data_IF_243308904931
#
_entry.id   IF_243308904931
#
_cell.length_a   1.000
_cell.length_b   1.000
_cell.length_c   1.000
_cell.angle_alpha   90.00
_cell.angle_beta   90.00
_cell.angle_gamma   90.00
#
_symmetry.space_group_name_H-M   'P 1'
#
loop_
_entity.id
_entity.type
_entity.pdbx_description
1 polymer ?
#
# COMPACT_ATOMS: atom_id res chain seq x y z
N UNK A 1 5.14 -26.36 -31.51
CA UNK A 1 5.72 -25.49 -31.67
C UNK A 1 6.01 -25.36 -29.76
N UNK A 2 7.31 -26.13 -29.68
CA UNK A 2 7.46 -26.17 -28.00
C UNK A 2 8.04 -24.93 -27.50
N UNK A 3 6.76 -24.40 -26.72
CA UNK A 3 7.41 -23.20 -25.40
C UNK A 3 8.59 -23.52 -25.13
N UNK A 4 9.74 -22.97 -25.31
CA UNK A 4 10.50 -23.23 -24.32
C UNK A 4 10.58 -22.38 -23.11
N UNK A 5 10.32 -23.74 -21.80
CA UNK A 5 10.47 -22.70 -20.52
C UNK A 5 11.08 -22.14 -20.07
N UNK A 6 11.42 -21.02 -20.28
CA UNK A 6 12.63 -20.09 -19.82
C UNK A 6 11.53 -19.48 -18.48
N UNK A 7 12.71 -20.06 -17.55
CA UNK A 7 12.36 -20.01 -15.94
C UNK A 7 12.05 -18.07 -15.91
N UNK A 8 12.91 -17.91 -16.04
CA UNK A 8 12.57 -16.35 -16.45
C UNK A 8 11.40 -15.53 -16.69
N UNK A 9 10.82 -15.99 -18.08
CA UNK A 9 9.54 -15.49 -18.55
C UNK A 9 8.44 -15.85 -17.66
N UNK A 10 8.72 -16.80 -17.06
CA UNK A 10 7.25 -17.36 -15.94
C UNK A 10 7.42 -16.30 -14.69
N UNK A 11 8.96 -15.95 -14.00
CA UNK A 11 8.85 -14.98 -12.93
C UNK A 11 7.98 -13.81 -13.65
N UNK A 12 8.19 -13.36 -14.61
CA UNK A 12 8.28 -11.71 -15.44
C UNK A 12 6.65 -11.73 -15.50
N UNK A 13 5.89 -13.11 -16.11
CA UNK A 13 4.50 -12.82 -16.04
C UNK A 13 3.90 -13.06 -14.82
N UNK A 14 4.34 -13.61 -13.53
CA UNK A 14 4.23 -13.74 -12.40
C UNK A 14 4.30 -12.35 -11.65
N UNK A 15 5.13 -11.69 -11.71
CA UNK A 15 5.27 -10.42 -11.47
C UNK A 15 4.29 -8.93 -11.92
N UNK A 16 4.12 -9.67 -13.89
CA UNK A 16 2.94 -8.66 -14.49
C UNK A 16 1.90 -8.66 -13.85
N UNK A 17 1.52 -9.98 -13.48
CA UNK A 17 0.05 -10.84 -13.37
C UNK A 17 0.14 -9.77 -11.83
N UNK A 18 0.62 -9.93 -10.87
CA UNK A 18 1.09 -9.15 -9.08
C UNK A 18 0.78 -8.02 -9.36
N UNK A 19 1.27 -7.15 -10.23
CA UNK A 19 1.29 -5.82 -10.63
C UNK A 19 -0.36 -4.99 -10.70
N UNK A 20 -0.91 -5.86 -11.89
CA UNK A 20 -2.16 -5.88 -12.10
C UNK A 20 -3.30 -6.41 -10.69
N UNK A 21 -2.66 -7.24 -10.37
CA UNK A 21 -3.78 -7.45 -9.29
C UNK A 21 -3.55 -6.24 -8.25
N UNK A 22 -2.20 -5.74 -8.08
CA UNK A 22 -1.81 -4.70 -6.73
C UNK A 22 -3.12 -3.45 -7.11
N UNK A 23 -3.16 -3.25 -8.93
CA UNK A 23 -3.94 -1.94 -9.28
C UNK A 23 -4.88 -1.84 -9.05
N UNK A 24 -5.59 -3.30 -8.95
CA UNK A 24 -6.83 -4.08 -9.31
C UNK A 24 -7.60 -3.82 -7.52
N UNK A 25 -6.68 -3.23 -6.87
CA UNK A 25 -6.68 -3.26 -5.14
C UNK A 25 -6.81 -4.71 -4.57
N UNK A 26 -6.74 -5.81 -5.46
CA UNK A 26 -6.36 -7.37 -5.12
C UNK A 26 -4.74 -7.92 -4.61
N UNK A 27 -4.72 -7.20 -3.79
CA UNK A 27 -3.64 -7.41 -2.57
C UNK A 27 -3.65 -8.83 -2.34
N UNK A 28 -3.77 -9.89 -1.96
CA UNK A 28 -3.99 -11.13 -1.21
C UNK A 28 -3.40 -11.72 -2.39
N UNK A 29 -4.40 -11.54 -3.55
CA UNK A 29 -3.85 -12.22 -5.20
C UNK A 29 -2.19 -11.68 -5.20
N UNK A 30 -2.24 -10.58 -5.06
CA UNK A 30 -1.15 -10.23 -5.63
C UNK A 30 0.26 -10.88 -4.60
N UNK A 31 -0.03 -10.55 -3.63
CA UNK A 31 0.99 -11.34 -3.04
C UNK A 31 1.20 -13.08 -2.93
N UNK A 32 -0.02 -13.54 -3.47
CA UNK A 32 -0.08 -15.07 -3.75
C UNK A 32 1.07 -15.38 -4.68
N UNK A 33 0.58 -13.92 -5.78
CA UNK A 33 1.45 -14.04 -7.29
C UNK A 33 3.05 -14.27 -6.75
N UNK A 34 3.37 -13.20 -6.06
CA UNK A 34 4.56 -12.81 -5.68
C UNK A 34 5.26 -13.80 -4.71
N UNK A 35 4.62 -14.62 -3.87
CA UNK A 35 5.21 -15.41 -3.01
C UNK A 35 5.87 -16.97 -3.87
N UNK A 36 5.32 -16.78 -4.98
CA UNK A 36 5.60 -17.93 -6.13
C UNK A 36 7.00 -17.51 -7.13
N UNK A 37 7.74 -16.61 -6.89
CA UNK A 37 8.69 -15.87 -7.44
C UNK A 37 9.72 -16.14 -6.67
N UNK A 38 10.77 -17.37 -6.72
CA UNK A 38 11.43 -17.52 -5.76
C UNK A 38 12.83 -16.24 -5.28
N UNK A 39 13.09 -16.34 -3.90
CA UNK A 39 13.57 -15.30 -3.71
C UNK A 39 15.28 -14.62 -4.61
N UNK A 40 16.12 -15.98 -5.25
CA UNK A 40 17.16 -15.60 -5.70
C UNK A 40 16.55 -15.11 -7.40
N UNK A 41 15.39 -14.98 -7.50
CA UNK A 41 14.96 -14.72 -8.97
C UNK A 41 14.43 -12.70 -8.80
N UNK A 42 14.46 -12.38 -7.78
CA UNK A 42 13.42 -11.28 -7.07
C UNK A 42 14.47 -9.82 -7.51
N UNK A 43 14.39 -9.10 -8.36
CA UNK A 43 14.80 -7.86 -9.21
C UNK A 43 14.14 -6.85 -7.97
N UNK A 44 14.25 -5.62 -7.93
CA UNK A 44 14.40 -4.63 -6.58
C UNK A 44 12.87 -4.08 -6.61
N UNK A 45 12.61 -4.12 -8.45
CA UNK A 45 11.06 -3.90 -8.26
C UNK A 45 9.80 -4.92 -7.61
N UNK A 46 10.39 -6.36 -7.95
CA UNK A 46 9.45 -7.17 -7.09
C UNK A 46 9.47 -7.34 -5.63
N UNK A 47 10.80 -7.00 -4.93
CA UNK A 47 10.84 -6.85 -3.50
C UNK A 47 10.11 -5.30 -3.36
N UNK A 48 10.38 -4.23 -3.94
CA UNK A 48 9.58 -2.89 -3.87
C UNK A 48 8.35 -3.09 -3.89
N UNK A 49 7.31 -4.11 -4.86
CA UNK A 49 5.88 -4.53 -4.92
C UNK A 49 5.75 -5.36 -3.87
N UNK A 50 5.97 -6.27 -3.34
CA UNK A 50 6.09 -6.80 -2.48
C UNK A 50 6.06 -6.25 -1.07
N UNK A 51 6.54 -5.13 -0.69
CA UNK A 51 6.96 -4.41 0.72
C UNK A 51 5.81 -3.49 0.32
N UNK A 52 4.96 -3.00 -0.68
CA UNK A 52 4.15 -2.74 -0.86
C UNK A 52 2.82 -2.84 -0.83
N UNK A 53 2.71 -4.09 -1.14
CA UNK A 53 1.63 -5.50 -1.03
C UNK A 53 1.35 -5.72 0.54
N UNK A 54 2.02 -6.10 0.90
CA UNK A 54 2.31 -6.51 2.52
C UNK A 54 1.38 -5.04 3.18
N UNK A 55 2.35 -4.35 3.13
CA UNK A 55 1.89 -2.71 3.87
C UNK A 55 0.14 -2.62 3.40
N UNK A 56 -0.25 -2.77 1.93
CA UNK A 56 -1.63 -2.81 1.70
C UNK A 56 -2.99 -3.87 2.72
N UNK A 57 -2.20 -5.51 2.50
CA UNK A 57 -3.02 -5.99 3.62
C UNK A 57 -2.88 -5.49 5.08
N UNK A 58 -2.34 -4.95 5.50
CA UNK A 58 -1.74 -4.41 6.59
C UNK A 58 -3.30 -3.35 6.75
N UNK A 59 -2.95 -2.47 5.67
CA UNK A 59 -3.85 -1.41 6.16
C UNK A 59 -5.90 -2.21 5.63
N UNK A 60 -5.96 -2.88 4.90
CA UNK A 60 -7.34 -3.94 4.83
C UNK A 60 -7.05 -4.39 5.99
N UNK A 61 -6.45 -4.74 7.05
CA UNK A 61 -6.69 -5.56 8.16
C UNK A 61 -7.19 -4.12 9.18
N UNK A 62 -6.48 -2.74 9.10
CA UNK A 62 -7.44 -2.05 9.98
C UNK A 62 -8.31 -1.15 9.90
N UNK A 63 -8.50 -1.55 7.98
CA UNK A 63 -9.92 -1.14 7.59
C UNK A 63 -10.62 -2.21 7.71
N UNK A 64 -10.82 -3.51 8.10
CA UNK A 64 -11.55 -4.42 8.61
C UNK A 64 -11.82 -4.39 10.17
N UNK A 65 -10.99 -3.51 11.20
CA UNK A 65 -11.07 -3.15 11.95
C UNK A 65 -12.41 -1.96 12.75
N UNK A 66 -12.46 -0.90 11.44
CA UNK A 66 -13.22 -0.09 11.25
C UNK A 66 -14.68 -0.23 10.69
N UNK A 67 -14.65 -1.36 10.21
CA UNK A 67 -15.82 -1.41 9.49
C UNK A 67 -16.18 -2.66 10.46
N UNK A 68 -15.57 -2.97 11.44
CA UNK A 68 -16.02 -3.90 12.44
C UNK A 68 -16.70 -2.76 13.84
N UNK A 69 -16.42 -1.70 13.51
CA UNK A 69 -16.33 -0.49 14.26
C UNK A 69 -15.11 -0.58 15.97
N UNK A 70 -14.07 -1.71 15.51
CA UNK A 70 -13.16 -1.37 16.23
C UNK A 70 -12.28 -0.68 16.10
N UNK A 71 -12.22 0.84 16.67
CA UNK A 71 -11.58 1.83 16.58
C UNK A 71 -10.36 1.88 17.07
N UNK A 72 -10.14 1.18 18.47
CA UNK A 72 -8.96 1.67 19.11
C UNK A 72 -7.63 -0.19 18.64
N UNK A 73 -8.12 -0.67 17.96
CA UNK A 73 -7.52 -1.82 17.12
C UNK A 73 -6.80 -1.28 16.12
N UNK A 74 -8.18 -0.88 14.68
CA UNK A 74 -7.73 0.25 14.06
C UNK A 74 -6.41 1.15 14.35
N UNK A 75 -7.08 2.18 14.86
CA UNK A 75 -6.02 3.19 15.55
C UNK A 75 -4.92 3.35 15.68
N UNK A 76 -4.60 1.34 16.32
CA UNK A 76 -3.09 1.09 17.27
C UNK A 76 -2.61 0.64 15.87
N UNK A 77 -2.76 -0.18 15.28
CA UNK A 77 -2.93 -0.89 13.88
C UNK A 77 -2.33 0.68 12.89
N UNK A 78 -3.07 1.35 12.60
CA UNK A 78 -2.93 2.50 11.73
C UNK A 78 -1.54 3.43 12.49
N UNK A 79 -1.57 3.40 13.86
CA UNK A 79 -0.32 4.38 14.25
C UNK A 79 1.13 3.25 13.92
N UNK A 80 0.91 2.22 14.09
CA UNK A 80 2.70 1.39 13.74
C UNK A 80 2.59 1.34 12.62
N UNK A 81 1.63 1.53 11.35
CA UNK A 81 1.78 1.95 9.97
C UNK A 81 2.59 3.00 9.88
N UNK A 82 2.09 4.35 10.18
CA UNK A 82 2.34 5.25 10.52
C UNK A 82 4.26 5.76 10.62
N UNK A 83 4.78 4.62 11.89
CA UNK A 83 6.03 5.04 11.82
C UNK A 83 6.59 4.57 10.91
N UNK A 84 6.85 3.69 10.08
CA UNK A 84 6.85 3.27 8.97
C UNK A 84 6.39 3.68 7.44
N UNK A 85 6.23 5.10 7.26
CA UNK A 85 5.25 5.37 6.31
C UNK A 85 5.50 5.06 4.84
N UNK A 86 4.46 4.86 3.84
CA UNK A 86 4.91 4.03 2.85
C UNK A 86 5.72 5.30 1.67
N UNK A 87 5.94 4.98 0.59
CA UNK A 87 6.77 5.56 -0.20
C UNK A 87 6.10 6.29 -1.35
N UNK A 88 5.22 5.52 -1.87
CA UNK A 88 3.72 5.75 -2.64
C UNK A 88 2.77 6.97 -1.83
N UNK A 89 2.50 7.59 -2.38
CA UNK A 89 1.70 8.84 -2.30
C UNK A 89 0.22 8.44 -1.78
N UNK A 90 -0.49 7.58 -3.44
CA UNK A 90 -1.22 6.83 -3.05
C UNK A 90 -2.13 6.15 -1.65
N UNK A 91 -0.78 5.03 -1.52
CA UNK A 91 -0.44 4.52 0.08
C UNK A 91 -0.64 5.14 1.24
N UNK A 92 0.27 6.31 0.91
CA UNK A 92 0.25 7.20 2.44
C UNK A 92 -1.22 8.11 2.56
N UNK A 93 -1.90 8.80 1.71
CA UNK A 93 -3.45 9.16 1.79
C UNK A 93 -4.14 8.00 2.57
N UNK A 94 -4.25 7.40 2.00
CA UNK A 94 -4.99 5.96 2.34
C UNK A 94 -5.07 5.74 3.40
N UNK A 95 -3.34 5.63 3.64
CA UNK A 95 -2.96 5.29 5.69
C UNK A 95 -3.58 7.30 6.70
N UNK A 96 -3.36 8.25 5.59
CA UNK A 96 -3.95 9.35 6.25
C UNK A 96 -5.69 9.26 6.72
N UNK A 97 -5.88 9.02 5.66
CA UNK A 97 -7.79 8.96 5.74
C UNK A 97 -8.23 7.71 6.60
N UNK A 98 -7.69 6.35 6.37
CA UNK A 98 -7.97 5.36 8.00
C UNK A 98 -7.48 6.18 9.35
N UNK A 99 -6.70 6.92 9.62
CA UNK A 99 -6.02 7.41 10.64
C UNK A 99 -7.14 8.42 10.64
N UNK A 100 -7.58 9.44 9.97
CA UNK A 100 -8.69 10.25 10.52
C UNK A 100 -9.54 9.65 10.56
N UNK A 101 -10.32 8.71 9.93
CA UNK A 101 -11.32 7.85 9.92
C UNK A 101 -11.21 7.19 11.53
N UNK A 102 -10.21 6.87 11.96
CA UNK A 102 -10.12 6.10 13.07
C UNK A 102 -10.08 6.54 14.25
N UNK A 103 -10.14 8.38 14.04
CA UNK A 103 -9.77 9.35 14.98
C UNK A 103 -8.56 10.35 15.67
N UNK A 104 -7.54 9.65 15.19
CA UNK A 104 -6.17 10.59 14.97
C UNK A 104 -6.13 11.41 13.85
N UNK A 105 -6.91 12.19 13.98
CA UNK A 105 -6.40 13.24 12.51
C UNK A 105 -5.18 13.72 12.64
N UNK A 106 -4.04 14.24 13.78
CA UNK A 106 -3.48 14.31 14.34
C UNK A 106 -2.25 13.53 13.38
N UNK A 107 -2.48 13.02 13.62
CA UNK A 107 -1.15 12.16 13.01
C UNK A 107 -1.89 11.51 11.02
N UNK A 108 -2.47 11.40 10.85
CA UNK A 108 -2.82 12.03 9.71
C UNK A 108 -2.53 13.20 8.99
N UNK A 109 -2.36 14.15 9.50
CA UNK A 109 -2.48 15.38 8.61
C UNK A 109 -1.04 15.20 8.80
N UNK A 110 -0.07 15.11 9.86
CA UNK A 110 1.66 14.94 10.04
C UNK A 110 1.59 14.53 9.01
N UNK A 111 1.27 12.69 8.69
CA UNK A 111 1.56 11.84 7.70
C UNK A 111 1.85 12.34 6.51
N UNK A 112 0.57 13.05 5.96
CA UNK A 112 0.34 13.86 4.68
C UNK A 112 1.50 15.19 4.35
N UNK A 113 1.67 15.69 5.30
CA UNK A 113 2.60 17.16 5.19
C UNK A 113 4.17 16.84 5.27
N UNK A 114 4.33 15.16 5.91
CA UNK A 114 5.72 14.68 5.56
C UNK A 114 5.67 14.25 4.33
N UNK A 115 4.54 13.50 3.82
CA UNK A 115 4.61 12.97 2.26
C UNK A 115 5.16 13.58 1.46
N UNK A 116 4.36 15.20 1.54
CA UNK A 116 4.07 16.09 1.03
C UNK A 116 5.83 17.07 0.31
N UNK A 117 5.97 16.71 2.25
CA UNK A 117 7.50 17.42 2.09
C UNK A 117 8.66 16.87 1.82
N UNK A 118 8.50 15.22 1.99
CA UNK A 118 9.20 14.43 1.08
C UNK A 118 9.91 14.45 -0.39
N UNK A 119 8.85 15.11 -1.11
CA UNK A 119 9.04 15.01 -2.59
C UNK A 119 7.47 14.68 -3.31
N UNK A 120 6.78 15.64 -4.21
CA UNK A 120 5.66 14.71 -5.02
C UNK A 120 6.12 13.91 -6.30
N UNK A 121 6.08 12.51 -5.51
CA UNK A 121 6.20 11.65 -7.15
C UNK A 121 5.31 11.11 -7.69
N UNK A 122 4.27 11.03 -7.93
CA UNK A 122 2.91 10.33 -8.77
C UNK A 122 1.98 11.34 -9.41
N UNK A 123 1.08 10.60 -10.02
CA UNK A 123 0.14 11.86 -10.49
C UNK A 123 -0.85 12.09 -9.42
N UNK A 124 -1.02 13.51 -9.80
CA UNK A 124 -2.20 14.40 -9.14
C UNK A 124 -3.14 13.55 -8.47
N UNK A 125 -4.01 12.21 -9.38
CA UNK A 125 -5.07 11.69 -8.57
C UNK A 125 -4.46 11.03 -7.32
N UNK A 126 -2.93 10.45 -6.86
CA UNK A 126 -2.47 10.16 -6.07
C UNK A 126 -2.80 10.90 -4.82
N UNK A 127 -2.68 12.02 -4.57
CA UNK A 127 -2.66 12.81 -3.47
C UNK A 127 -4.47 13.15 -3.21
N UNK A 128 -5.42 13.03 -3.89
CA UNK A 128 -6.91 13.09 -3.73
C UNK A 128 -7.09 12.80 -2.32
N UNK A 129 -6.62 11.53 -2.09
CA UNK A 129 -7.03 11.28 0.16
C UNK A 129 -6.34 12.19 0.70
N UNK A 130 -5.03 12.05 0.28
CA UNK A 130 -4.38 13.52 1.16
C UNK A 130 -4.96 14.90 1.12
N UNK A 131 -5.13 15.17 -0.06
CA UNK A 131 -6.18 16.77 0.16
C UNK A 131 -7.09 16.72 0.82
N UNK A 132 -8.21 15.19 0.88
CA UNK A 132 -9.19 15.17 1.88
C UNK A 132 -8.91 15.61 3.41
N UNK A 133 -7.69 14.75 3.30
CA UNK A 133 -7.72 14.84 4.94
C UNK A 133 -7.15 16.19 5.60
N UNK A 134 -6.51 16.81 4.78
CA UNK A 134 -5.90 17.76 4.95
C UNK A 134 -6.98 19.42 4.88
N UNK A 135 -8.07 18.83 3.94
CA UNK A 135 -9.40 19.88 4.19
C UNK A 135 -10.31 19.41 5.26
N UNK A 136 -10.45 18.38 6.05
CA UNK A 136 -11.24 18.22 6.94
C UNK A 136 -10.63 18.17 8.31
N UNK A 137 -9.30 18.62 8.32
CA UNK A 137 -8.01 19.36 9.25
C UNK A 137 -8.38 20.82 9.31
N UNK A 138 -8.88 21.74 8.09
CA UNK A 138 -9.18 23.35 8.41
C UNK A 138 -8.90 23.89 7.22
#
# INVERSE_FOLDING_TARGET
MSAAYRPGASNSALYAAALFASENGAWQQAQTLLARIPGGSQTSDMRDLRQRVNYNLQLVTAENYLAQGNTIAASNTLRAMASTPPKAPADAGKLARLLAESGDLTAAVSLVRNNISSGVSGNAGDYADQIAVLNQAG
#
